data_IF_070762768957
#
_entry.id   IF_070762768957
#
_cell.length_a   1.000
_cell.length_b   1.000
_cell.length_c   1.000
_cell.angle_alpha   90.00
_cell.angle_beta   90.00
_cell.angle_gamma   90.00
#
_symmetry.space_group_name_H-M   'P 1'
#
loop_
_entity.id
_entity.type
_entity.pdbx_description
1 polymer ?
#
# COMPACT_ATOMS: atom_id res chain seq x y z
N UNK A 1 -21.57 33.82 35.94
CA UNK A 1 -23.07 32.99 35.68
C UNK A 1 -22.89 32.88 34.23
N UNK A 2 -22.80 31.47 33.18
CA UNK A 2 -23.05 31.85 31.97
C UNK A 2 -24.46 32.23 31.59
N UNK A 3 -25.25 32.75 30.17
CA UNK A 3 -26.48 32.77 30.45
C UNK A 3 -27.02 31.74 29.95
N UNK A 4 -28.04 32.38 30.95
CA UNK A 4 -29.33 30.85 30.54
C UNK A 4 -29.92 31.04 29.27
N UNK A 5 -29.72 30.38 28.10
CA UNK A 5 -30.19 29.48 26.90
C UNK A 5 -29.52 29.28 26.14
N UNK A 6 -27.89 29.83 25.83
CA UNK A 6 -27.22 28.57 25.21
C UNK A 6 -27.54 27.11 25.51
N UNK A 7 -28.27 26.08 25.08
CA UNK A 7 -27.78 25.01 25.26
C UNK A 7 -26.44 24.62 24.52
N UNK A 8 -25.69 24.23 25.27
CA UNK A 8 -23.85 23.70 24.58
C UNK A 8 -24.11 22.65 23.47
N UNK A 9 -24.39 22.85 22.41
CA UNK A 9 -24.41 21.46 21.03
C UNK A 9 -23.30 20.75 20.95
N UNK A 10 -23.79 19.73 21.56
CA UNK A 10 -22.88 18.51 21.85
C UNK A 10 -23.01 17.90 20.15
N UNK A 11 -21.50 17.44 19.65
CA UNK A 11 -20.79 16.92 18.72
C UNK A 11 -22.18 15.33 18.60
N UNK A 12 -22.61 14.69 19.05
CA UNK A 12 -23.53 13.46 19.37
C UNK A 12 -24.69 13.70 18.91
N UNK A 13 -25.39 15.09 19.19
CA UNK A 13 -26.68 15.78 18.54
C UNK A 13 -26.32 15.58 17.17
N UNK A 14 -25.50 16.10 16.73
CA UNK A 14 -25.44 16.27 14.86
C UNK A 14 -25.98 15.46 14.08
N UNK A 15 -26.77 15.50 13.12
CA UNK A 15 -26.67 14.09 11.96
C UNK A 15 -25.32 13.73 11.91
N UNK A 16 -25.37 12.45 11.35
CA UNK A 16 -24.37 12.07 10.63
C UNK A 16 -23.32 12.21 9.82
N UNK A 17 -23.97 13.16 8.74
CA UNK A 17 -23.33 13.69 7.57
C UNK A 17 -22.73 14.79 8.39
N UNK A 18 -22.90 15.76 9.40
CA UNK A 18 -22.10 16.46 10.07
C UNK A 18 -21.31 16.31 10.55
N UNK A 19 -21.32 15.01 11.20
CA UNK A 19 -20.43 14.48 11.64
C UNK A 19 -18.93 13.90 11.38
N UNK A 20 -19.36 13.36 10.07
CA UNK A 20 -18.53 12.69 9.10
C UNK A 20 -17.39 14.08 8.64
N UNK A 21 -18.19 15.33 7.93
CA UNK A 21 -17.21 16.48 7.96
C UNK A 21 -16.32 16.92 8.91
N UNK A 22 -17.17 17.06 10.09
CA UNK A 22 -15.96 17.25 11.17
C UNK A 22 -15.08 16.23 11.32
N UNK A 23 -15.11 14.98 11.41
CA UNK A 23 -14.26 13.73 11.48
C UNK A 23 -13.41 14.14 10.07
N UNK A 24 -13.83 14.44 9.13
CA UNK A 24 -12.43 15.12 7.94
C UNK A 24 -11.84 15.78 8.20
N UNK A 25 -12.37 16.78 8.78
CA UNK A 25 -11.30 17.93 9.14
C UNK A 25 -10.76 17.89 10.36
N UNK A 26 -10.97 16.68 11.00
CA UNK A 26 -9.60 16.34 11.90
C UNK A 26 -8.51 15.33 11.55
N UNK A 27 -8.43 15.46 9.65
CA UNK A 27 -7.35 15.16 9.22
C UNK A 27 -6.42 15.81 8.70
N UNK A 28 -5.08 15.73 9.35
CA UNK A 28 -4.02 16.82 8.82
C UNK A 28 -3.55 16.69 7.25
N UNK A 29 -3.79 15.15 6.85
CA UNK A 29 -3.50 15.59 5.83
C UNK A 29 -4.27 14.37 5.05
N UNK A 30 -4.05 15.02 3.53
CA UNK A 30 -4.66 13.54 2.58
C UNK A 30 -4.01 12.12 2.47
N UNK A 31 -3.03 12.18 2.33
CA UNK A 31 -1.73 11.32 2.51
C UNK A 31 -1.19 10.90 3.12
N UNK A 32 -0.88 9.94 3.83
CA UNK A 32 0.39 9.65 4.91
C UNK A 32 0.87 8.57 4.30
N UNK A 33 2.63 8.96 4.28
CA UNK A 33 3.22 8.24 4.12
C UNK A 33 4.01 7.33 5.22
N UNK A 34 3.56 6.02 5.57
CA UNK A 34 3.94 5.26 6.31
C UNK A 34 5.65 4.99 6.77
N UNK A 35 6.28 5.22 5.93
CA UNK A 35 7.67 5.10 6.33
C UNK A 35 8.48 6.62 6.82
N UNK A 36 7.73 7.33 5.95
CA UNK A 36 8.60 8.44 6.24
C UNK A 36 7.92 9.45 6.89
N UNK A 37 6.21 9.25 7.52
CA UNK A 37 6.13 9.96 8.28
C UNK A 37 5.54 9.54 9.95
N UNK A 38 6.24 9.06 10.41
CA UNK A 38 6.00 7.60 11.55
C UNK A 38 5.16 8.37 13.06
N UNK A 39 5.24 9.96 12.67
CA UNK A 39 4.90 10.35 14.18
C UNK A 39 3.44 11.18 13.45
N UNK A 40 2.77 11.28 12.14
CA UNK A 40 1.82 11.29 11.16
C UNK A 40 0.63 10.81 11.15
N UNK A 41 0.84 9.03 11.47
CA UNK A 41 0.21 7.83 11.36
C UNK A 41 -0.59 7.57 12.42
N UNK A 42 -0.72 8.70 14.01
CA UNK A 42 -1.20 8.32 14.91
C UNK A 42 -2.86 8.79 14.68
N UNK A 43 -3.72 7.50 15.05
CA UNK A 43 -5.32 7.99 14.95
C UNK A 43 -5.77 9.71 16.08
N UNK A 44 -6.44 10.16 14.78
CA UNK A 44 -6.62 11.04 15.27
C UNK A 44 -7.34 11.43 17.08
N UNK A 45 -6.89 12.60 17.66
CA UNK A 45 -7.31 12.61 19.01
C UNK A 45 -8.54 12.89 19.83
N UNK A 46 -9.93 12.95 18.59
CA UNK A 46 -10.95 12.90 18.73
C UNK A 46 -11.90 11.24 19.29
N UNK A 47 -10.64 10.26 18.43
CA UNK A 47 -11.43 8.64 18.37
C UNK A 47 -11.01 8.27 20.26
N UNK A 48 -10.33 9.40 21.48
CA UNK A 48 -10.09 8.65 22.57
C UNK A 48 -11.35 9.70 23.11
N UNK A 49 -12.42 9.60 22.51
CA UNK A 49 -13.19 10.97 23.52
C UNK A 49 -13.97 9.76 23.96
N UNK A 50 -15.18 8.92 22.67
CA UNK A 50 -15.92 7.83 23.15
C UNK A 50 -15.61 6.81 22.14
N UNK A 51 -16.97 5.56 22.41
CA UNK A 51 -16.48 4.63 21.52
C UNK A 51 -17.71 4.71 20.51
N UNK A 52 -18.40 5.29 20.04
CA UNK A 52 -19.10 6.01 19.20
C UNK A 52 -18.10 6.68 18.75
N UNK A 53 -18.03 8.08 18.77
CA UNK A 53 -16.88 8.63 18.22
C UNK A 53 -15.53 8.43 17.32
N UNK A 54 -14.98 7.09 18.71
CA UNK A 54 -14.17 6.14 18.25
C UNK A 54 -14.15 5.67 16.94
N UNK A 55 -15.41 5.05 16.12
CA UNK A 55 -15.71 4.11 15.24
C UNK A 55 -16.13 4.97 13.84
N UNK A 56 -16.51 5.95 13.99
CA UNK A 56 -17.06 6.87 13.73
C UNK A 56 -15.71 7.61 12.94
N UNK A 57 -15.17 8.11 13.57
CA UNK A 57 -13.78 8.46 13.05
C UNK A 57 -13.16 8.25 12.55
N UNK A 58 -12.12 6.72 13.01
CA UNK A 58 -11.68 5.68 12.38
C UNK A 58 -12.44 5.17 10.77
N UNK A 59 -13.76 5.00 10.62
CA UNK A 59 -14.26 4.75 9.59
C UNK A 59 -13.41 5.96 8.37
N UNK A 60 -13.68 7.23 8.77
CA UNK A 60 -13.46 8.12 8.09
C UNK A 60 -12.36 8.28 8.11
N UNK A 61 -10.84 7.71 8.89
CA UNK A 61 -9.60 8.36 9.24
C UNK A 61 -8.80 7.26 8.10
N UNK A 62 -9.27 6.07 8.26
CA UNK A 62 -8.54 4.55 7.75
C UNK A 62 -9.37 4.92 6.13
N UNK A 63 -10.85 4.86 6.04
CA UNK A 63 -11.66 4.59 4.40
C UNK A 63 -11.29 6.27 3.51
N UNK A 64 -10.35 7.44 4.21
CA UNK A 64 -10.64 8.42 3.09
C UNK A 64 -9.03 8.92 3.13
N UNK A 65 -8.23 8.62 4.22
CA UNK A 65 -6.89 8.76 3.86
C UNK A 65 -6.25 8.03 2.66
N UNK A 66 -5.59 8.25 1.93
CA UNK A 66 -4.44 7.54 1.12
C UNK A 66 -3.20 7.13 1.91
N UNK A 67 -3.22 6.17 2.47
CA UNK A 67 -1.69 5.55 2.83
C UNK A 67 -0.79 5.01 1.80
N UNK A 68 0.31 5.37 1.61
CA UNK A 68 1.33 5.51 0.46
C UNK A 68 2.71 4.64 1.68
N UNK A 69 3.37 3.51 1.08
CA UNK A 69 4.51 3.05 1.16
C UNK A 69 5.65 3.63 0.37
N UNK A 70 6.43 4.28 0.11
CA UNK A 70 7.41 4.76 -0.23
C UNK A 70 8.38 3.74 -0.11
N UNK A 71 8.77 2.69 -1.52
CA UNK A 71 9.72 1.41 -0.91
C UNK A 71 11.09 2.29 -1.73
N UNK A 72 11.00 3.56 -1.81
CA UNK A 72 12.58 4.41 -3.13
C UNK A 72 13.89 4.69 -1.99
N UNK A 73 13.98 4.16 -0.68
CA UNK A 73 14.71 5.59 -0.02
C UNK A 73 15.28 3.81 1.16
N UNK A 74 16.20 3.29 1.75
CA UNK A 74 17.20 2.76 2.44
C UNK A 74 18.20 3.18 2.15
N UNK A 75 19.21 3.67 1.01
CA UNK A 75 20.40 3.89 1.02
C UNK A 75 21.09 4.85 1.60
N UNK A 76 20.26 5.73 2.52
CA UNK A 76 21.29 6.93 3.59
C UNK A 76 21.32 6.34 4.90
N UNK A 77 22.34 6.26 5.35
CA UNK A 77 22.91 5.80 6.75
C UNK A 77 22.27 6.63 8.12
N UNK A 78 21.46 8.16 7.66
CA UNK A 78 20.43 8.70 8.19
C UNK A 78 18.94 8.27 7.84
N UNK A 79 18.65 7.02 7.55
CA UNK A 79 17.36 6.37 7.53
C UNK A 79 17.51 5.83 8.77
N UNK A 80 15.85 5.90 9.21
CA UNK A 80 15.48 4.31 10.38
C UNK A 80 15.88 3.09 9.97
N UNK A 81 16.12 2.36 11.12
CA UNK A 81 17.05 0.79 11.28
C UNK A 81 15.92 -0.15 10.13
N UNK A 82 14.73 0.44 10.16
CA UNK A 82 14.11 -0.70 9.31
C UNK A 82 13.55 -0.49 8.35
N UNK A 83 13.38 -1.81 7.58
CA UNK A 83 12.93 -1.43 5.87
C UNK A 83 11.69 -1.14 5.81
N UNK A 84 11.40 -0.46 4.55
CA UNK A 84 9.81 -0.34 4.48
C UNK A 84 8.98 -1.17 4.72
N UNK A 85 9.16 -2.45 4.28
CA UNK A 85 8.00 -3.83 4.58
C UNK A 85 8.39 -3.96 5.84
N UNK A 86 9.24 -4.13 6.21
CA UNK A 86 9.03 -3.79 8.08
C UNK A 86 8.02 -2.63 8.92
N UNK A 87 8.30 -1.94 8.38
CA UNK A 87 7.88 -0.27 9.23
C UNK A 87 6.14 -1.03 8.54
N UNK A 88 5.64 -1.12 7.90
CA UNK A 88 4.45 -1.34 7.19
C UNK A 88 4.32 -2.84 8.28
N UNK A 89 4.78 -3.79 7.95
CA UNK A 89 4.15 -5.32 8.74
C UNK A 89 4.08 -4.57 10.57
N UNK A 90 4.82 -3.89 10.88
CA UNK A 90 4.95 -2.97 12.20
C UNK A 90 3.68 -2.59 12.12
N UNK A 91 3.69 -1.68 11.34
CA UNK A 91 2.32 -0.43 11.33
C UNK A 91 1.13 -1.03 11.37
N UNK A 92 1.01 -2.49 10.34
CA UNK A 92 -0.57 -2.89 10.13
C UNK A 92 -0.67 -4.08 11.04
N UNK A 93 0.19 -4.39 11.94
CA UNK A 93 -0.10 -5.38 12.97
C UNK A 93 -0.45 -4.43 14.23
N UNK A 94 0.20 -3.09 14.41
CA UNK A 94 -0.23 -2.61 15.46
C UNK A 94 -1.76 -1.90 15.50
N UNK A 95 -2.46 -1.70 13.86
CA UNK A 95 -3.67 -1.22 13.71
C UNK A 95 -5.14 -2.02 13.74
N UNK A 96 -4.78 -3.40 13.34
CA UNK A 96 -4.98 -4.67 13.72
C UNK A 96 -6.12 -4.52 12.84
N UNK A 97 -6.58 -5.97 12.68
CA UNK A 97 -7.41 -6.56 11.78
C UNK A 97 -9.15 -5.36 11.03
N UNK A 98 -9.32 -4.53 12.32
CA UNK A 98 -10.52 -4.03 12.46
C UNK A 98 -10.21 -2.57 12.09
N UNK A 99 -8.97 -2.28 12.19
CA UNK A 99 -8.85 -1.16 11.29
C UNK A 99 -8.47 -1.21 9.94
N UNK A 100 -7.69 -2.67 9.54
CA UNK A 100 -7.25 -2.77 8.41
C UNK A 100 -8.14 -2.86 7.39
N UNK A 101 -9.50 -3.06 7.86
CA UNK A 101 -10.50 -3.51 7.29
C UNK A 101 -11.05 -2.47 7.09
N UNK A 102 -11.12 -1.08 6.96
CA UNK A 102 -11.39 0.39 6.98
C UNK A 102 -10.58 1.18 5.88
N UNK A 103 -9.34 0.08 5.80
CA UNK A 103 -8.57 0.84 4.41
C UNK A 103 -9.08 0.75 3.05
N UNK A 104 -8.73 1.96 2.73
CA UNK A 104 -9.61 2.02 1.32
C UNK A 104 -8.27 2.64 -0.20
N UNK A 105 -7.29 2.88 0.26
CA UNK A 105 -6.48 3.54 -0.64
C UNK A 105 -5.33 3.39 -0.12
N UNK A 106 -4.34 2.37 -0.99
CA UNK A 106 -3.30 1.57 -0.69
C UNK A 106 -2.45 2.27 -1.95
N UNK A 107 -0.93 2.60 -2.14
CA UNK A 107 -0.28 2.97 -2.40
C UNK A 107 1.09 3.03 -2.10
N UNK A 108 2.06 2.19 -3.26
CA UNK A 108 3.62 1.66 -3.00
C UNK A 108 4.01 2.66 -4.18
N UNK A 109 5.43 3.48 -4.03
CA UNK A 109 5.95 3.93 -4.34
C UNK A 109 7.58 3.12 -4.81
N UNK A 110 7.81 2.82 -6.17
CA UNK A 110 8.95 2.43 -6.62
C UNK A 110 9.57 3.21 -7.66
N UNK A 111 11.24 3.20 -7.63
CA UNK A 111 11.80 4.37 -8.66
C UNK A 111 11.00 4.68 -9.45
N UNK A 112 10.80 3.66 -10.21
CA UNK A 112 10.19 3.66 -11.91
C UNK A 112 8.63 3.22 -11.79
N UNK A 113 8.04 2.58 -11.40
CA UNK A 113 6.57 2.48 -11.08
C UNK A 113 6.12 2.99 -9.90
N UNK A 114 4.24 3.10 -10.12
CA UNK A 114 3.20 2.97 -8.69
C UNK A 114 2.45 2.41 -9.23
N UNK A 115 1.96 1.90 -8.22
CA UNK A 115 1.18 0.75 -7.67
C UNK A 115 -0.11 1.50 -7.07
N UNK A 116 -1.40 1.79 -7.34
CA UNK A 116 -2.18 2.05 -6.44
C UNK A 116 -3.77 1.18 -6.47
N UNK A 117 -3.46 0.76 -5.00
CA UNK A 117 -4.94 -0.09 -5.06
C UNK A 117 -5.86 0.72 -4.15
N UNK A 118 -7.33 0.37 -5.24
CA UNK A 118 -8.65 1.19 -4.30
C UNK A 118 -9.18 -0.42 -4.30
N UNK A 119 -9.48 0.06 -3.10
CA UNK A 119 -10.46 -1.42 -1.82
C UNK A 119 -11.72 -0.43 -1.86
N UNK A 120 -12.94 -1.49 -2.53
CA UNK A 120 -14.36 -1.42 -1.85
C UNK A 120 -14.56 -2.69 -1.20
N UNK A 121 -14.98 -2.07 0.25
CA UNK A 121 -15.29 -3.52 1.43
C UNK A 121 -16.64 -4.18 0.85
N UNK A 122 -16.61 -5.50 0.89
CA UNK A 122 -17.88 -5.96 0.48
C UNK A 122 -19.29 -5.34 1.30
N UNK A 123 -20.58 -5.57 0.46
CA UNK A 123 -21.51 -4.76 1.23
C UNK A 123 -22.96 -5.98 0.88
N UNK A 124 -23.86 -5.99 0.90
CA UNK A 124 -25.27 -6.48 0.43
C UNK A 124 -25.17 -7.12 -0.92
N UNK A 125 -24.80 -6.45 -1.87
CA UNK A 125 -24.96 -6.42 -3.25
C UNK A 125 -24.29 -6.87 -3.74
N UNK A 126 -22.73 -6.59 -3.14
CA UNK A 126 -21.39 -6.60 -3.85
C UNK A 126 -20.79 -7.47 -3.21
N UNK A 127 -19.08 -8.58 -3.89
CA UNK A 127 -18.29 -8.77 -2.88
C UNK A 127 -17.17 -7.97 -2.55
N UNK A 128 -16.25 -7.99 -1.92
CA UNK A 128 -15.24 -7.05 -1.93
C UNK A 128 -14.74 -7.32 -3.29
N UNK A 129 -14.09 -5.81 -3.58
CA UNK A 129 -13.27 -6.03 -4.54
C UNK A 129 -12.11 -5.01 -4.79
N UNK A 130 -10.60 -5.63 -4.58
CA UNK A 130 -9.30 -4.61 -4.88
C UNK A 130 -9.54 -4.13 -6.52
N UNK A 131 -9.30 -2.84 -6.68
CA UNK A 131 -9.30 -2.69 -8.24
C UNK A 131 -7.37 -1.70 -8.15
N UNK A 132 -6.57 -2.07 -9.12
CA UNK A 132 -5.07 -1.68 -9.65
C UNK A 132 -5.31 -0.76 -10.36
N UNK A 133 -4.48 0.51 -10.06
CA UNK A 133 -4.05 1.55 -11.05
C UNK A 133 -2.15 1.21 -11.27
N UNK A 134 -1.72 0.50 -12.49
CA UNK A 134 -0.06 0.87 -12.57
C UNK A 134 0.07 2.09 -13.35
N UNK A 135 1.15 2.44 -12.73
CA UNK A 135 1.68 4.10 -13.17
C UNK A 135 3.44 3.91 -13.59
N UNK A 136 3.65 3.70 -14.78
CA UNK A 136 5.51 3.75 -14.93
C UNK A 136 5.97 5.38 -14.82
N UNK A 137 6.87 5.74 -13.75
CA UNK A 137 7.11 6.32 -13.28
C UNK A 137 8.29 7.05 -14.17
N UNK A 138 9.01 6.83 -14.66
CA UNK A 138 10.09 7.04 -15.87
C UNK A 138 9.26 6.77 -17.18
N UNK A 139 10.00 7.67 -18.22
CA UNK A 139 9.69 7.56 -19.63
C UNK A 139 10.33 6.49 -20.36
N UNK A 140 11.81 6.12 -20.07
CA UNK A 140 12.71 5.24 -20.93
C UNK A 140 13.29 4.14 -19.39
N UNK A 141 13.35 3.09 -20.28
CA UNK A 141 14.21 1.96 -19.31
C UNK A 141 15.16 1.33 -20.66
N UNK A 142 16.23 0.78 -20.19
CA UNK A 142 16.72 -0.02 -21.08
C UNK A 142 16.28 -1.17 -20.97
N UNK A 143 17.09 -2.48 -21.60
CA UNK A 143 17.06 -3.39 -21.55
C UNK A 143 18.11 -4.04 -21.28
N UNK A 144 18.61 -5.13 -20.31
CA UNK A 144 19.19 -5.47 -20.25
C UNK A 144 20.03 -6.48 -20.83
N UNK A 145 21.35 -6.70 -21.56
CA UNK A 145 21.99 -7.14 -22.20
C UNK A 145 21.59 -8.84 -22.50
N UNK A 146 21.37 -9.48 -21.49
CA UNK A 146 21.00 -10.83 -21.21
C UNK A 146 19.31 -11.11 -21.53
N UNK A 147 18.69 -10.18 -21.44
CA UNK A 147 16.86 -10.35 -21.28
C UNK A 147 16.73 -10.85 -22.87
N UNK A 148 17.63 -11.37 -23.69
CA UNK A 148 16.85 -11.91 -24.75
C UNK A 148 16.41 -11.22 -26.10
N UNK A 149 16.48 -11.71 -27.20
CA UNK A 149 15.87 -10.74 -28.17
C UNK A 149 15.17 -9.86 -27.93
N UNK A 150 13.41 -10.91 -27.50
CA UNK A 150 12.73 -10.73 -27.82
C UNK A 150 11.93 -9.61 -26.33
N UNK A 151 12.65 -9.65 -25.81
CA UNK A 151 12.21 -9.17 -24.21
C UNK A 151 12.63 -7.06 -24.54
N UNK A 152 11.72 -6.18 -24.04
CA UNK A 152 11.51 -5.13 -23.78
C UNK A 152 11.01 -4.46 -23.02
N UNK A 153 11.23 -3.11 -22.60
CA UNK A 153 10.79 -2.48 -21.29
C UNK A 153 9.51 -2.34 -21.62
N UNK A 154 8.85 -2.17 -22.72
CA UNK A 154 7.39 -2.10 -23.01
C UNK A 154 6.60 -3.47 -22.28
N UNK A 155 7.45 -4.86 -23.05
CA UNK A 155 6.75 -6.30 -22.83
C UNK A 155 7.21 -6.55 -20.79
N UNK A 156 8.22 -5.93 -20.12
CA UNK A 156 8.71 -6.39 -19.23
C UNK A 156 6.86 -5.29 -18.48
N UNK A 157 7.09 -4.12 -18.35
CA UNK A 157 5.80 -3.03 -18.05
C UNK A 157 4.49 -3.83 -18.16
N UNK A 158 3.84 -4.58 -19.16
CA UNK A 158 2.76 -5.22 -19.28
C UNK A 158 2.31 -6.42 -18.66
N UNK A 159 3.78 -7.01 -18.62
CA UNK A 159 3.98 -8.65 -17.85
C UNK A 159 4.03 -8.25 -16.40
N UNK A 160 4.44 -6.62 -15.64
CA UNK A 160 4.40 -6.66 -14.70
C UNK A 160 2.88 -6.34 -14.00
N UNK A 161 2.17 -5.53 -14.74
CA UNK A 161 1.18 -5.01 -14.58
C UNK A 161 0.03 -6.21 -14.93
N UNK A 162 0.03 -7.30 -15.85
CA UNK A 162 -0.58 -8.40 -15.83
C UNK A 162 -0.51 -9.35 -14.46
N UNK A 163 1.21 -9.47 -13.79
CA UNK A 163 1.06 -10.69 -12.99
C UNK A 163 0.49 -9.69 -11.87
N UNK A 164 0.59 -8.54 -10.96
CA UNK A 164 -0.18 -7.79 -10.11
C UNK A 164 -1.93 -7.96 -10.60
N UNK A 165 -2.65 -7.65 -11.77
CA UNK A 165 -3.85 -7.74 -11.64
C UNK A 165 -4.52 -9.00 -11.46
N UNK A 166 -3.64 -10.30 -11.65
CA UNK A 166 -3.87 -11.63 -11.71
C UNK A 166 -3.89 -11.97 -10.04
N UNK A 167 -2.56 -11.78 -9.64
CA UNK A 167 -2.29 -12.08 -7.90
C UNK A 167 -3.47 -10.98 -7.29
N UNK A 168 -3.85 -9.69 -7.60
CA UNK A 168 -4.48 -9.25 -6.91
C UNK A 168 -6.35 -10.19 -6.95
N UNK A 169 -6.32 -10.41 -8.10
CA UNK A 169 -7.71 -10.95 -8.42
C UNK A 169 -7.63 -11.91 -7.52
N UNK A 170 -6.98 -13.32 -7.88
CA UNK A 170 -6.95 -14.34 -6.80
C UNK A 170 -6.77 -14.29 -5.23
N UNK A 171 -6.25 -12.97 -4.73
CA UNK A 171 -6.21 -12.35 -3.22
C UNK A 171 -7.84 -12.47 -3.30
N UNK A 172 -8.57 -11.44 -4.01
CA UNK A 172 -9.84 -11.12 -3.67
C UNK A 172 -10.89 -12.40 -4.03
N UNK A 173 -10.44 -13.28 -4.64
CA UNK A 173 -11.22 -14.39 -4.30
C UNK A 173 -11.25 -15.67 -3.26
N UNK A 174 -9.97 -15.67 -2.53
CA UNK A 174 -9.23 -15.74 -0.99
C UNK A 174 -10.15 -15.28 0.06
N UNK A 175 -9.97 -13.85 -0.28
CA UNK A 175 -10.93 -13.23 0.61
C UNK A 175 -12.45 -13.62 1.06
N UNK A 176 -12.86 -13.62 -0.31
CA UNK A 176 -14.67 -13.56 -0.69
C UNK A 176 -14.73 -12.73 -0.07
N UNK A 177 -15.57 -13.10 1.16
CA UNK A 177 -16.69 -11.94 1.64
C UNK A 177 -16.20 -11.64 2.79
N UNK A 178 -14.58 -11.52 3.43
CA UNK A 178 -14.79 -11.04 4.32
C UNK A 178 -13.59 -9.40 4.08
N UNK A 179 -13.82 -8.83 5.39
CA UNK A 179 -13.05 -7.67 5.07
C UNK A 179 -11.39 -8.05 5.23
N UNK A 180 -10.81 -6.86 5.26
CA UNK A 180 -9.29 -6.50 4.77
C UNK A 180 -8.46 -7.10 6.15
N UNK A 181 -7.80 -8.00 5.79
CA UNK A 181 -7.16 -8.72 7.22
C UNK A 181 -5.58 -8.12 7.16
N UNK A 182 -4.32 -7.91 7.98
CA UNK A 182 -3.50 -7.67 7.98
C UNK A 182 -2.29 -8.27 7.31
N UNK A 183 -2.82 -9.33 7.23
CA UNK A 183 -2.06 -10.49 5.84
C UNK A 183 -2.18 -9.99 4.65
N UNK A 184 -3.50 -9.63 4.29
CA UNK A 184 -3.88 -9.46 2.73
C UNK A 184 -3.30 -8.38 2.31
N UNK A 185 -2.58 -7.21 3.64
CA UNK A 185 -1.82 -6.16 2.85
C UNK A 185 -0.44 -6.38 2.66
N UNK A 186 -0.17 -6.89 3.43
CA UNK A 186 1.45 -8.27 3.96
C UNK A 186 1.50 -8.60 1.95
N UNK A 187 0.56 -9.29 1.68
CA UNK A 187 0.32 -9.97 0.42
C UNK A 187 0.29 -8.82 -1.17
N UNK A 188 -0.36 -7.69 -0.88
CA UNK A 188 -0.54 -6.79 -1.83
C UNK A 188 0.83 -6.24 -1.99
N UNK A 189 1.90 -5.85 -0.77
CA UNK A 189 3.17 -5.38 -0.77
C UNK A 189 4.12 -6.23 -1.28
N UNK A 190 4.11 -7.47 -0.74
CA UNK A 190 4.90 -8.86 -1.59
C UNK A 190 4.55 -9.03 -2.97
N UNK A 191 3.44 -8.29 -3.79
CA UNK A 191 3.38 -8.93 -5.05
C UNK A 191 3.85 -7.46 -6.03
N UNK A 192 3.71 -6.32 -5.29
CA UNK A 192 4.79 -4.87 -5.87
C UNK A 192 6.18 -5.43 -5.85
N UNK A 193 6.71 -6.04 -4.62
CA UNK A 193 8.36 -6.52 -4.42
C UNK A 193 8.50 -7.38 -5.32
N UNK A 194 8.13 -8.35 -5.94
CA UNK A 194 7.88 -9.07 -6.74
C UNK A 194 8.12 -9.04 -8.13
N UNK A 195 7.70 -7.93 -8.51
CA UNK A 195 8.02 -7.24 -9.70
C UNK A 195 8.71 -6.05 -10.39
N UNK A 196 9.44 -5.49 -8.66
CA UNK A 196 10.06 -4.97 -8.82
C UNK A 196 11.69 -4.82 -9.58
N UNK A 197 12.25 -5.75 -9.37
CA UNK A 197 13.26 -6.78 -9.91
C UNK A 197 13.07 -6.66 -11.30
N UNK A 198 11.92 -7.33 -11.88
CA UNK A 198 11.65 -7.17 -13.51
C UNK A 198 11.78 -5.94 -14.35
N UNK A 199 11.70 -4.53 -13.42
CA UNK A 199 11.36 -3.38 -13.57
C UNK A 199 12.44 -2.37 -13.00
N UNK A 200 13.86 -3.38 -12.80
CA UNK A 200 14.86 -2.46 -12.65
C UNK A 200 15.66 -2.23 -13.47
N UNK A 201 15.92 -0.16 -13.01
CA UNK A 201 16.89 0.01 -14.34
C UNK A 201 18.04 0.34 -13.96
N UNK A 202 18.86 0.18 -13.11
CA UNK A 202 20.10 0.02 -12.47
C UNK A 202 20.96 -0.62 -13.64
N UNK A 203 21.14 -1.95 -14.43
CA UNK A 203 21.15 -2.07 -15.23
C UNK A 203 20.62 -3.29 -16.38
N UNK A 204 19.17 -2.34 -16.71
CA UNK A 204 18.17 -2.36 -17.53
C UNK A 204 17.62 -3.50 -17.11
N UNK A 205 15.54 -3.60 -17.72
CA UNK A 205 15.07 -4.67 -17.46
C UNK A 205 15.55 -5.94 -17.74
N UNK A 206 15.06 -6.89 -17.04
CA UNK A 206 15.35 -8.30 -17.37
C UNK A 206 16.95 -8.88 -16.36
N UNK A 207 17.55 -7.89 -16.38
CA UNK A 207 18.81 -7.90 -15.57
C UNK A 207 18.66 -9.51 -14.76
N UNK A 208 20.16 -10.22 -14.95
CA UNK A 208 20.41 -11.56 -14.09
C UNK A 208 18.66 -12.30 -14.05
N UNK A 209 18.03 -12.53 -15.19
CA UNK A 209 16.74 -13.53 -15.31
C UNK A 209 15.74 -12.79 -14.45
N UNK A 210 15.49 -11.57 -14.46
CA UNK A 210 14.18 -10.90 -13.44
C UNK A 210 13.34 -10.84 -14.59
N UNK A 211 12.98 -11.66 -15.17
CA UNK A 211 11.77 -11.94 -16.22
C UNK A 211 10.61 -12.37 -16.18
N UNK A 212 9.78 -11.66 -16.10
CA UNK A 212 8.14 -11.91 -16.01
C UNK A 212 8.08 -12.97 -17.21
N UNK A 213 7.38 -14.29 -17.07
CA UNK A 213 7.41 -15.04 -18.38
C UNK A 213 5.95 -15.18 -18.30
N UNK A 214 5.05 -14.22 -18.11
CA UNK A 214 3.76 -14.23 -18.49
C UNK A 214 2.90 -15.25 -17.72
N UNK A 215 3.17 -16.25 -17.21
CA UNK A 215 2.61 -17.42 -16.82
C UNK A 215 2.61 -16.93 -15.03
N UNK A 216 1.34 -16.24 -14.74
CA UNK A 216 1.60 -15.73 -13.24
C UNK A 216 1.28 -16.61 -12.30
N UNK A 217 1.05 -17.56 -12.78
CA UNK A 217 1.12 -18.58 -11.60
C UNK A 217 2.91 -19.08 -11.12
N UNK A 218 3.72 -18.91 -11.74
CA UNK A 218 5.55 -19.01 -11.80
C UNK A 218 5.41 -17.91 -10.81
N UNK A 219 6.23 -17.84 -9.78
CA UNK A 219 7.12 -16.61 -9.40
C UNK A 219 7.81 -16.21 -10.24
N UNK A 220 8.52 -15.26 -10.08
CA UNK A 220 9.81 -14.51 -10.57
C UNK A 220 10.86 -15.19 -9.96
N UNK A 221 11.88 -15.88 -11.33
CA UNK A 221 13.00 -15.71 -10.27
C UNK A 221 13.78 -14.25 -9.87
N UNK A 222 13.51 -14.40 -9.26
CA UNK A 222 14.45 -12.72 -8.87
C UNK A 222 15.37 -13.07 -7.54
N UNK A 223 15.74 -14.25 -7.44
CA UNK A 223 16.84 -14.65 -5.99
C UNK A 223 18.38 -13.77 -6.90
N UNK A 224 18.48 -14.33 -7.87
CA UNK A 224 20.00 -13.69 -8.58
C UNK A 224 19.59 -12.13 -8.91
N UNK A 225 18.63 -11.68 -9.20
CA UNK A 225 19.03 -10.55 -9.59
C UNK A 225 18.94 -9.46 -7.80
N UNK A 226 18.28 -10.05 -6.68
CA UNK A 226 18.69 -9.63 -5.20
C UNK A 226 19.59 -9.32 -5.14
N UNK A 227 20.22 -10.98 -4.99
CA UNK A 227 21.43 -11.25 -4.38
C UNK A 227 22.87 -9.50 -5.00
N UNK A 228 22.40 -9.17 -6.41
CA UNK A 228 23.50 -8.31 -7.14
C UNK A 228 23.15 -7.09 -7.16
N UNK A 229 21.90 -6.55 -6.91
CA UNK A 229 21.09 -5.42 -7.42
C UNK A 229 21.00 -4.35 -6.01
N UNK A 230 22.13 -4.07 -5.11
CA UNK A 230 21.41 -3.16 -4.39
C UNK A 230 20.75 -2.47 -4.06
N UNK A 231 20.24 -1.77 -5.24
CA UNK A 231 18.84 -0.83 -5.76
C UNK A 231 17.64 -1.68 -4.78
N UNK A 232 17.78 -3.13 -5.28
CA UNK A 232 16.19 -3.39 -4.73
C UNK A 232 16.61 -4.25 -4.42
N UNK A 233 17.82 -4.71 -3.62
CA UNK A 233 17.40 -5.44 -1.95
C UNK A 233 17.53 -4.16 -1.05
N UNK A 234 17.24 -4.82 -0.17
CA UNK A 234 16.86 -4.23 1.29
C UNK A 234 17.88 -4.09 2.32
N UNK A 235 18.67 -3.59 2.56
CA UNK A 235 19.79 -3.93 3.50
C UNK A 235 19.03 -3.98 4.58
N UNK A 236 19.11 -5.77 5.49
CA UNK A 236 18.53 -6.34 6.38
C UNK A 236 17.53 -7.20 6.16
N UNK A 237 17.04 -7.33 5.18
CA UNK A 237 16.12 -8.24 4.80
C UNK A 237 16.83 -9.51 4.77
N UNK A 238 16.19 -10.56 5.77
CA UNK A 238 17.17 -12.20 5.22
C UNK A 238 16.12 -12.99 3.82
N UNK A 239 16.98 -13.25 3.12
CA UNK A 239 16.53 -13.50 1.90
C UNK A 239 15.52 -14.41 1.60
N UNK A 240 14.74 -15.33 3.44
CA UNK A 240 13.71 -16.06 3.47
C UNK A 240 13.00 -16.05 4.54
N UNK A 241 12.07 -15.81 4.48
CA UNK A 241 10.76 -16.19 5.51
C UNK A 241 9.30 -16.33 4.54
#
# INVERSE_FOLDING_TARGET
>A
MPPQGVRALRLLDLPREIRDKIYEYSRTFSWIDIANMPKEIHQPSITKVSHQIRDEALDVFYGRNRFMLDLRNHIHSSYHPLTPPQILTRWITAIGDANTSRLRILSFYVYNFAVHFTILPPSPSQPMSISLRFKQTRSSMDVADDAGPAYSAKLAVWRAEAYLQNAVQMLVQEIGGRGLVADDVLRLENFVEDVKPALCTRNGVGWKGAILTGDVRKQPEVRKHLEACAECRYVGRPLNS
#
